data_IF_403465371843
#
_entry.id   IF_403465371843
#
_cell.length_a   1.000
_cell.length_b   1.000
_cell.length_c   1.000
_cell.angle_alpha   90.00
_cell.angle_beta   90.00
_cell.angle_gamma   90.00
#
_symmetry.space_group_name_H-M   'P 1'
#
loop_
_entity.id
_entity.type
_entity.pdbx_description
1 polymer ?
#
# COMPACT_ATOMS: atom_id res chain seq x y z
N UNK A 1 -11.90 -22.23 14.63
CA UNK A 1 -11.01 -21.55 15.70
C UNK A 1 -11.87 -20.81 16.91
N UNK A 2 -12.77 -20.00 16.31
CA UNK A 2 -13.39 -18.87 17.67
C UNK A 2 -14.51 -19.84 18.75
N UNK A 3 -15.14 -20.62 17.87
CA UNK A 3 -16.20 -21.45 18.36
C UNK A 3 -15.88 -22.48 19.51
N UNK A 4 -14.65 -23.05 19.53
CA UNK A 4 -14.00 -24.23 20.21
C UNK A 4 -13.61 -23.17 22.04
N UNK A 5 -13.26 -22.00 21.82
CA UNK A 5 -12.78 -21.02 22.61
C UNK A 5 -13.70 -20.84 23.85
N UNK A 6 -15.20 -20.49 23.13
CA UNK A 6 -16.14 -20.04 23.25
C UNK A 6 -16.96 -21.19 24.08
N UNK A 7 -16.60 -22.57 24.09
CA UNK A 7 -17.54 -23.39 24.66
C UNK A 7 -16.34 -23.80 26.09
N UNK A 8 -15.22 -23.71 25.86
CA UNK A 8 -14.14 -24.00 26.75
C UNK A 8 -14.70 -22.86 28.03
N UNK A 9 -14.46 -21.90 27.82
CA UNK A 9 -15.08 -20.65 28.63
C UNK A 9 -16.49 -20.67 29.85
N UNK A 10 -17.70 -21.27 29.09
CA UNK A 10 -18.73 -21.92 29.33
C UNK A 10 -18.57 -22.94 30.54
N UNK A 11 -17.57 -23.83 30.59
CA UNK A 11 -17.39 -25.10 31.09
C UNK A 11 -16.66 -24.02 32.61
N UNK A 12 -15.89 -23.47 32.56
CA UNK A 12 -15.24 -22.90 33.47
C UNK A 12 -15.91 -22.04 34.48
N UNK A 13 -16.90 -22.36 35.26
CA UNK A 13 -17.58 -22.23 36.78
C UNK A 13 -16.87 -22.19 37.70
N UNK A 14 -15.91 -21.78 37.53
CA UNK A 14 -14.28 -22.32 38.90
C UNK A 14 -13.19 -20.87 38.69
N UNK A 15 -13.42 -20.14 40.02
CA UNK A 15 -12.34 -20.06 40.89
C UNK A 15 -11.75 -18.12 39.89
N UNK A 16 -12.11 -17.43 41.26
CA UNK A 16 -11.41 -16.19 40.88
C UNK A 16 -9.84 -16.39 40.19
N UNK A 17 -9.16 -16.93 40.45
CA UNK A 17 -7.77 -16.64 39.96
C UNK A 17 -7.89 -16.88 37.88
N UNK A 18 -8.44 -17.78 37.86
CA UNK A 18 -9.07 -18.68 36.51
C UNK A 18 -9.47 -17.54 35.84
N UNK A 19 -10.62 -16.80 35.89
CA UNK A 19 -10.93 -15.32 35.35
C UNK A 19 -9.74 -14.62 35.20
N UNK A 20 -9.04 -14.38 36.03
CA UNK A 20 -7.76 -13.59 35.95
C UNK A 20 -6.90 -14.11 34.52
N UNK A 21 -6.41 -15.74 35.16
CA UNK A 21 -5.63 -15.98 33.60
C UNK A 21 -6.29 -16.25 32.36
N UNK A 22 -7.80 -16.34 32.36
CA UNK A 22 -8.15 -16.07 30.80
C UNK A 22 -8.23 -14.64 30.64
N UNK A 23 -8.21 -13.81 31.45
CA UNK A 23 -8.54 -12.38 30.87
C UNK A 23 -7.03 -11.74 30.40
N UNK A 24 -6.18 -12.19 31.15
CA UNK A 24 -4.70 -11.93 30.76
C UNK A 24 -4.14 -12.71 29.58
N UNK A 25 -4.45 -13.87 28.93
CA UNK A 25 -3.89 -14.74 27.80
C UNK A 25 -5.10 -14.26 26.89
N UNK A 26 -6.56 -13.67 27.08
CA UNK A 26 -7.30 -12.49 26.02
C UNK A 26 -6.83 -11.43 25.69
N UNK A 27 -6.07 -10.43 27.06
CA UNK A 27 -5.21 -9.80 26.50
C UNK A 27 -3.84 -9.85 26.08
N UNK A 28 -3.32 -10.72 26.04
CA UNK A 28 -2.41 -11.46 25.17
C UNK A 28 -2.29 -11.42 23.65
N UNK A 29 -3.40 -12.17 23.64
CA UNK A 29 -4.07 -12.59 22.05
C UNK A 29 -4.37 -11.09 21.55
N UNK A 30 -5.05 -10.01 22.35
CA UNK A 30 -6.13 -8.68 21.62
C UNK A 30 -4.36 -7.92 21.36
N UNK A 31 -3.02 -8.53 22.03
CA UNK A 31 -2.13 -7.29 21.63
C UNK A 31 -1.07 -7.91 20.61
N UNK A 32 -1.07 -9.24 20.09
CA UNK A 32 -0.47 -9.93 19.01
C UNK A 32 -1.31 -9.58 17.83
N UNK A 33 -2.79 -9.51 18.02
CA UNK A 33 -3.44 -8.71 16.87
C UNK A 33 -2.83 -7.47 16.34
N UNK A 34 -3.13 -6.37 17.35
CA UNK A 34 -2.82 -5.02 17.19
C UNK A 34 -1.38 -4.93 16.75
N UNK A 35 -0.20 -5.92 17.09
CA UNK A 35 1.08 -5.38 16.56
C UNK A 35 0.89 -5.97 15.01
N UNK A 36 0.41 -7.04 14.78
CA UNK A 36 0.29 -7.38 13.26
C UNK A 36 -0.68 -6.36 12.33
N UNK A 37 -1.48 -5.80 13.15
CA UNK A 37 -1.95 -4.37 11.95
C UNK A 37 -1.06 -3.68 12.24
N UNK A 38 -0.50 -3.03 13.02
CA UNK A 38 0.79 -2.29 13.48
C UNK A 38 1.78 -2.28 12.34
N UNK A 39 2.16 -4.01 12.06
CA UNK A 39 3.22 -4.44 10.68
C UNK A 39 2.46 -4.11 9.15
N UNK A 40 1.07 -4.43 9.05
CA UNK A 40 0.12 -3.82 7.70
C UNK A 40 0.40 -2.50 7.73
N UNK A 41 1.19 -1.81 7.31
CA UNK A 41 0.87 -0.42 6.86
C UNK A 41 0.92 -0.11 5.69
N UNK A 42 0.15 0.67 5.46
CA UNK A 42 -0.48 1.34 4.19
C UNK A 42 -0.12 2.90 3.94
N UNK A 43 0.48 3.02 3.35
CA UNK A 43 1.29 4.20 3.14
C UNK A 43 0.58 4.88 1.62
N UNK A 44 -0.36 6.00 1.62
CA UNK A 44 -0.66 6.23 0.21
C UNK A 44 0.59 7.63 0.01
N UNK A 45 0.75 7.46 -1.55
CA UNK A 45 1.64 7.76 -2.03
C UNK A 45 0.84 9.46 -2.67
N UNK A 46 1.73 10.82 -2.40
CA UNK A 46 1.08 11.67 -3.13
C UNK A 46 1.68 12.74 -4.19
N UNK A 47 1.09 12.42 -4.98
CA UNK A 47 1.53 13.08 -6.20
C UNK A 47 1.52 14.65 -6.31
N UNK A 48 3.03 15.21 -6.28
CA UNK A 48 2.87 16.75 -5.65
C UNK A 48 3.80 17.43 -6.98
N UNK A 49 4.03 16.89 -7.88
CA UNK A 49 4.79 17.23 -9.08
C UNK A 49 3.80 16.98 -9.91
N UNK A 50 3.73 18.07 -11.03
CA UNK A 50 3.12 17.59 -12.51
C UNK A 50 3.63 18.44 -13.87
N UNK A 51 3.71 17.88 -14.56
CA UNK A 51 4.34 18.67 -15.85
C UNK A 51 3.06 18.47 -17.06
N UNK A 52 2.23 19.40 -17.08
CA UNK A 52 1.33 19.00 -17.91
C UNK A 52 1.73 19.41 -19.46
N UNK A 53 1.43 18.60 -20.40
CA UNK A 53 2.26 19.02 -21.70
C UNK A 53 0.85 19.21 -22.67
N UNK A 54 -0.16 18.76 -22.95
CA UNK A 54 -1.07 19.23 -23.43
C UNK A 54 -2.44 19.73 -22.50
N UNK A 55 -2.81 21.14 -22.62
CA UNK A 55 -3.95 21.75 -22.17
C UNK A 55 -5.22 21.53 -22.76
N UNK A 56 -5.51 21.00 -23.75
CA UNK A 56 -6.61 20.97 -24.46
C UNK A 56 -7.69 20.24 -24.47
N UNK A 57 -7.22 19.10 -23.53
CA UNK A 57 -7.45 17.76 -23.81
C UNK A 57 -8.43 17.58 -22.01
N UNK A 58 -7.82 18.33 -20.59
CA UNK A 58 -8.50 18.05 -19.38
C UNK A 58 -8.81 19.73 -18.82
N UNK A 59 -9.78 19.73 -18.24
CA UNK A 59 -10.45 20.93 -17.83
C UNK A 59 -9.72 21.32 -16.70
N UNK A 60 -9.33 20.76 -16.18
CA UNK A 60 -8.76 20.21 -14.51
C UNK A 60 -7.35 19.37 -13.85
N UNK A 61 -6.39 19.39 -13.71
CA UNK A 61 -5.54 18.93 -13.03
C UNK A 61 -5.71 17.86 -12.53
N UNK A 62 -6.83 16.81 -13.36
CA UNK A 62 -6.85 15.28 -12.49
C UNK A 62 -5.63 14.56 -12.77
N UNK A 63 -5.26 13.81 -11.53
CA UNK A 63 -4.39 12.89 -11.07
C UNK A 63 -4.98 11.59 -11.71
N UNK A 64 -4.60 11.20 -12.53
CA UNK A 64 -5.28 9.79 -13.35
C UNK A 64 -5.02 8.84 -12.63
N UNK A 65 -4.28 8.51 -11.31
CA UNK A 65 -3.97 7.44 -10.73
C UNK A 65 -4.27 7.61 -9.16
N UNK A 66 -4.35 6.85 -8.20
CA UNK A 66 -3.97 6.38 -7.10
C UNK A 66 -3.27 5.56 -6.41
N UNK A 67 -2.45 5.82 -5.74
CA UNK A 67 -1.36 5.01 -5.26
C UNK A 67 -0.79 4.56 -3.99
N UNK A 68 -0.15 3.66 -3.27
CA UNK A 68 -0.41 3.60 -1.99
C UNK A 68 1.01 2.43 -1.73
N UNK A 69 1.51 2.50 -1.06
CA UNK A 69 2.54 1.18 -0.52
C UNK A 69 1.94 0.36 0.25
N UNK A 70 1.88 -0.79 -0.05
CA UNK A 70 1.11 -1.75 1.01
C UNK A 70 2.07 -2.63 1.83
N UNK A 71 1.68 -2.91 3.21
CA UNK A 71 3.08 -3.82 3.58
C UNK A 71 4.03 -3.89 3.59
N UNK A 72 4.87 -2.36 2.58
CA UNK A 72 6.27 -2.22 2.50
C UNK A 72 6.94 -3.58 1.26
N UNK A 73 5.56 -4.16 0.80
CA UNK A 73 5.90 -5.32 -0.37
C UNK A 73 5.65 -4.96 -1.42
N UNK A 74 4.51 -3.93 -1.89
CA UNK A 74 4.33 -4.04 -3.56
C UNK A 74 3.42 -2.54 -3.20
N UNK A 75 4.09 -1.70 -4.67
CA UNK A 75 3.38 -0.76 -4.35
C UNK A 75 1.63 -1.41 -5.19
N UNK A 76 0.43 -0.51 -4.78
CA UNK A 76 -0.53 -0.93 -5.24
C UNK A 76 -1.01 0.46 -5.95
N UNK A 77 -1.27 0.09 -7.12
CA UNK A 77 -2.04 1.36 -8.30
C UNK A 77 -3.33 0.81 -8.78
N UNK A 78 -4.31 1.95 -8.26
CA UNK A 78 -5.40 1.92 -9.05
C UNK A 78 -5.74 3.39 -10.16
N UNK A 79 -6.07 2.83 -11.19
CA UNK A 79 -6.55 3.97 -12.25
C UNK A 79 -7.83 4.60 -12.39
N UNK A 80 -7.73 5.54 -12.06
CA UNK A 80 -9.29 6.43 -12.05
C UNK A 80 -9.48 6.52 -13.23
N UNK A 81 -8.55 6.72 -13.91
CA UNK A 81 -9.21 7.06 -15.34
C UNK A 81 -9.05 5.86 -16.85
N UNK A 82 -9.61 5.38 -17.50
CA UNK A 82 -9.56 4.80 -18.58
C UNK A 82 -8.44 5.34 -19.91
N UNK A 83 -7.66 4.76 -20.00
CA UNK A 83 -7.37 5.69 -21.16
C UNK A 83 -7.02 3.97 -22.61
N UNK A 84 -7.13 4.77 -23.67
CA UNK A 84 -6.87 3.80 -24.78
C UNK A 84 -5.48 4.11 -25.45
N UNK A 85 -4.47 4.26 -24.53
CA UNK A 85 -3.14 4.94 -24.90
C UNK A 85 -2.29 4.34 -23.68
N UNK A 86 -1.12 3.76 -24.04
CA UNK A 86 -0.22 3.47 -23.19
C UNK A 86 0.06 4.50 -22.20
N UNK A 87 0.32 4.27 -20.45
CA UNK A 87 1.07 5.15 -19.77
C UNK A 87 2.26 4.26 -19.48
N UNK A 88 3.05 5.11 -18.83
CA UNK A 88 4.71 4.69 -18.22
C UNK A 88 4.89 4.47 -16.84
N UNK A 89 5.13 4.11 -15.91
CA UNK A 89 5.26 3.78 -14.97
C UNK A 89 7.63 4.22 -14.88
N UNK A 90 8.16 5.08 -13.73
CA UNK A 90 9.41 4.62 -13.59
C UNK A 90 9.17 4.95 -11.82
N UNK A 91 10.34 3.82 -11.40
CA UNK A 91 10.68 4.21 -9.77
C UNK A 91 12.45 4.76 -9.76
N UNK A 92 12.72 5.77 -9.66
CA UNK A 92 13.96 6.23 -8.68
C UNK A 92 14.49 6.48 -7.78
N UNK A 93 15.58 5.62 -7.75
CA UNK A 93 16.38 5.84 -6.28
C UNK A 93 16.51 7.14 -5.72
N UNK A 94 16.90 7.15 -4.68
CA UNK A 94 17.86 8.13 -4.23
C UNK A 94 18.98 9.26 -4.77
N UNK A 95 19.79 8.31 -5.75
CA UNK A 95 20.64 8.73 -6.43
C UNK A 95 20.21 9.27 -7.99
N UNK A 96 18.65 9.68 -8.09
CA UNK A 96 17.93 9.62 -9.37
C UNK A 96 18.00 8.49 -10.53
N UNK A 97 18.72 7.19 -10.04
CA UNK A 97 18.92 6.40 -11.15
C UNK A 97 17.49 5.31 -10.82
N UNK A 98 16.67 4.92 -12.78
CA UNK A 98 15.79 4.61 -12.62
C UNK A 98 15.90 3.37 -12.75
N UNK A 99 15.25 2.89 -11.55
CA UNK A 99 15.25 1.07 -11.47
C UNK A 99 14.35 0.44 -11.39
N UNK A 100 13.11 1.18 -12.21
CA UNK A 100 12.35 0.52 -13.08
C UNK A 100 11.57 1.00 -13.73
N UNK A 101 11.38 0.16 -14.77
CA UNK A 101 10.08 1.02 -15.98
C UNK A 101 9.22 -0.07 -16.70
N UNK A 102 8.38 0.57 -16.46
CA UNK A 102 7.21 -0.80 -17.52
C UNK A 102 6.12 0.42 -17.87
N UNK A 103 5.54 -0.54 -19.13
CA UNK A 103 4.54 0.63 -19.77
C UNK A 103 3.39 -0.14 -19.69
N UNK A 104 2.43 0.35 -19.79
CA UNK A 104 1.23 -0.34 -19.36
C UNK A 104 -0.28 0.56 -19.77
N UNK A 105 -1.35 -0.61 -20.34
CA UNK A 105 -2.52 0.39 -20.69
C UNK A 105 -3.48 0.25 -19.85
N UNK A 106 -3.59 1.77 -19.21
CA UNK A 106 -4.40 1.65 -17.21
C UNK A 106 -5.48 1.32 -18.25
N UNK A 107 -6.88 0.02 -16.84
CA UNK A 107 -7.88 -0.24 -16.65
C UNK A 107 -8.48 0.41 -15.18
N UNK A 108 -9.75 0.84 -15.77
CA UNK A 108 -10.50 1.59 -14.60
C UNK A 108 -10.70 -0.28 -14.05
N UNK A 109 -10.84 -0.25 -12.64
CA UNK A 109 -11.15 -1.85 -11.88
C UNK A 109 -10.23 -2.55 -12.05
N UNK A 110 -9.17 -2.36 -12.47
CA UNK A 110 -7.79 -3.28 -12.35
C UNK A 110 -7.04 -2.82 -11.61
N UNK A 111 -6.65 -3.59 -10.48
CA UNK A 111 -5.27 -3.68 -9.83
C UNK A 111 -3.94 -3.54 -10.80
N UNK A 112 -3.28 -2.82 -10.41
CA UNK A 112 -2.08 -3.22 -10.76
C UNK A 112 -0.90 -2.86 -9.55
N UNK A 113 0.21 -3.92 -9.85
CA UNK A 113 0.72 -4.08 -8.76
C UNK A 113 2.56 -4.00 -8.92
N UNK A 114 2.99 -3.36 -8.07
CA UNK A 114 4.53 -3.21 -8.45
C UNK A 114 5.36 -3.77 -7.87
N UNK A 115 6.02 -5.16 -7.62
CA UNK A 115 6.60 -5.38 -6.58
C UNK A 115 7.73 -4.95 -5.94
N UNK A 116 8.16 -4.96 -4.76
CA UNK A 116 8.77 -3.63 -4.15
C UNK A 116 10.08 -5.26 -3.03
N UNK A 117 10.03 -6.58 -3.50
CA UNK A 117 11.15 -7.30 -2.74
C UNK A 117 12.12 -7.57 -2.88
N UNK A 118 12.73 -6.75 -4.07
CA UNK A 118 14.14 -6.19 -4.40
C UNK A 118 14.52 -5.46 -4.11
N UNK A 119 13.66 -4.04 -3.37
CA UNK A 119 14.44 -3.19 -3.14
C UNK A 119 14.53 -2.44 -2.35
N UNK A 120 16.12 -2.22 -1.95
CA UNK A 120 16.25 -1.70 -0.53
C UNK A 120 15.52 -0.47 0.33
N UNK A 121 15.95 -0.75 1.54
CA UNK A 121 15.57 0.20 2.08
C UNK A 121 15.82 1.72 2.10
N UNK A 122 14.66 2.86 1.60
CA UNK A 122 15.63 4.36 1.22
C UNK A 122 14.10 4.81 0.61
N UNK A 123 14.63 6.26 0.42
CA UNK A 123 13.50 7.02 -0.19
C UNK A 123 13.31 6.37 -1.72
N UNK A 124 12.43 6.89 -2.68
CA UNK A 124 12.39 6.34 -3.83
C UNK A 124 11.35 7.30 -4.54
N UNK A 125 10.91 7.90 -5.84
CA UNK A 125 10.18 8.36 -6.55
C UNK A 125 9.44 7.62 -7.65
N UNK A 126 8.14 7.38 -7.93
CA UNK A 126 7.35 6.64 -8.53
C UNK A 126 6.91 8.10 -9.47
N UNK A 127 6.77 7.69 -10.84
CA UNK A 127 6.71 8.72 -11.94
C UNK A 127 5.90 7.69 -12.97
N UNK A 128 4.50 8.80 -13.05
CA UNK A 128 3.54 8.52 -13.66
C UNK A 128 3.69 9.21 -15.17
N UNK A 129 3.47 8.37 -15.85
CA UNK A 129 3.57 9.31 -17.50
C UNK A 129 2.61 8.84 -18.72
N UNK A 130 1.53 9.87 -19.29
CA UNK A 130 0.70 9.52 -20.25
C UNK A 130 1.22 10.45 -21.24
N UNK A 131 0.16 10.21 -22.25
CA UNK A 131 0.30 11.35 -23.48
C UNK A 131 0.58 12.94 -22.73
N UNK A 132 -0.34 13.18 -21.68
CA UNK A 132 -0.78 14.65 -21.67
C UNK A 132 -0.10 14.96 -20.38
N UNK A 133 0.79 14.07 -19.71
CA UNK A 133 1.07 14.98 -18.00
C UNK A 133 2.31 13.62 -17.79
N UNK A 134 3.09 13.95 -16.75
CA UNK A 134 3.77 13.14 -16.12
C UNK A 134 3.63 13.57 -14.58
N UNK A 135 3.43 12.60 -13.64
CA UNK A 135 3.44 13.28 -12.11
C UNK A 135 4.24 12.30 -11.49
N UNK A 136 4.88 12.70 -10.55
CA UNK A 136 5.92 12.39 -9.83
C UNK A 136 5.24 12.66 -7.93
N UNK A 137 5.46 11.22 -6.93
CA UNK A 137 5.20 10.81 -6.22
C UNK A 137 6.50 10.35 -5.34
N UNK A 138 6.11 10.50 -4.14
CA UNK A 138 7.40 10.27 -2.93
C UNK A 138 7.06 9.16 -2.06
N UNK A 139 7.89 7.62 -2.15
CA UNK A 139 7.46 6.93 -0.87
C UNK A 139 8.67 6.35 -0.15
N UNK A 140 8.51 5.53 0.79
CA UNK A 140 9.64 4.76 1.51
C UNK A 140 9.33 3.74 1.57
N UNK A 141 10.51 2.61 1.58
CA UNK A 141 10.38 1.56 1.22
C UNK A 141 11.29 1.33 2.74
N UNK A 142 10.70 0.22 3.70
CA UNK A 142 11.46 0.12 5.25
C UNK A 142 12.21 -0.61 5.16
N UNK A 143 13.89 -1.00 5.46
CA UNK A 143 14.17 -2.13 5.76
C UNK A 143 13.43 -3.33 6.51
N UNK A 144 13.28 -4.55 5.92
CA UNK A 144 12.61 -5.43 6.69
C UNK A 144 14.09 -6.39 7.50
N UNK A 145 14.24 -6.22 8.31
CA UNK A 145 15.15 -6.68 8.97
C UNK A 145 14.36 -8.27 9.63
#
# INVERSE_FOLDING_TARGET
MIHYLFVILQQTNYNRYMKKLVFALLLIAVSFNVMDAAILSSSRILFINSKIWDTTTRSVSFIPIDASVEDNRYIKVEFLDDESQSSTFQIKDNQGNIIYHETVIPKINTLYTIDLSEFKGGQYELIYSDKDMEIVGEFTVNNIH
#
